data_IF_549285626533
#
_entry.id   IF_549285626533
#
_cell.length_a   1.000
_cell.length_b   1.000
_cell.length_c   1.000
_cell.angle_alpha   90.00
_cell.angle_beta   90.00
_cell.angle_gamma   90.00
#
_symmetry.space_group_name_H-M   'P 1'
#
loop_
_entity.id
_entity.type
_entity.pdbx_description
1 polymer ?
#
# COMPACT_ATOMS: atom_id res chain seq x y z
N UNK A 1 -11.01 0.73 14.96
CA UNK A 1 -10.10 0.27 13.24
C UNK A 1 -10.30 1.73 12.96
N UNK A 2 -9.17 2.58 12.16
CA UNK A 2 -10.10 4.12 11.60
C UNK A 2 -9.51 3.65 10.32
N UNK A 3 -9.93 4.19 9.22
CA UNK A 3 -9.93 4.22 8.05
C UNK A 3 -8.93 3.57 6.92
N UNK A 4 -7.84 4.23 7.40
CA UNK A 4 -6.36 3.70 6.88
C UNK A 4 -6.38 2.06 7.06
N UNK A 5 -6.41 2.02 8.48
CA UNK A 5 -6.24 0.49 8.60
C UNK A 5 -6.76 -0.66 7.67
N UNK A 6 -8.40 0.02 7.98
CA UNK A 6 -9.31 -0.67 7.08
C UNK A 6 -9.47 -1.24 5.30
N UNK A 7 -8.44 -0.15 4.98
CA UNK A 7 -8.19 0.06 3.79
C UNK A 7 -6.49 -0.44 3.32
N UNK A 8 -6.04 -0.60 4.64
CA UNK A 8 -4.76 -1.59 4.71
C UNK A 8 -5.56 -3.27 4.51
N UNK A 9 -6.14 -3.55 5.74
CA UNK A 9 -6.51 -4.89 5.27
C UNK A 9 -7.47 -5.66 4.47
N UNK A 10 -7.46 -4.65 3.21
CA UNK A 10 -7.87 -4.99 2.08
C UNK A 10 -7.12 -5.63 1.32
N UNK A 11 -5.99 -5.42 1.10
CA UNK A 11 -4.43 -5.41 0.90
C UNK A 11 -4.07 -6.16 1.28
N UNK A 12 -3.83 -6.52 2.19
CA UNK A 12 -2.56 -7.08 3.59
C UNK A 12 -3.33 -8.33 4.68
N UNK A 13 -4.39 -8.17 4.56
CA UNK A 13 -5.58 -9.08 5.36
C UNK A 13 -5.41 -10.43 5.65
N UNK A 14 -4.83 -11.13 4.59
CA UNK A 14 -4.74 -12.28 4.49
C UNK A 14 -2.73 -12.50 4.21
N UNK A 15 -1.79 -11.96 4.42
CA UNK A 15 -0.89 -11.68 4.54
C UNK A 15 -0.36 -12.27 6.12
N UNK A 16 0.42 -13.20 6.04
CA UNK A 16 0.79 -13.98 7.01
C UNK A 16 1.71 -12.92 8.16
N UNK A 17 1.34 -13.11 9.10
CA UNK A 17 2.02 -12.02 10.29
C UNK A 17 2.16 -10.23 10.03
N UNK A 18 1.15 -9.54 9.04
CA UNK A 18 0.72 -8.84 9.15
C UNK A 18 0.70 -8.37 10.23
N UNK A 19 1.11 -6.80 10.31
CA UNK A 19 0.47 -6.32 12.02
C UNK A 19 -0.14 -4.60 11.21
N UNK A 20 -1.44 -4.35 11.83
CA UNK A 20 -1.71 -3.04 11.20
C UNK A 20 -1.62 -2.41 12.75
N UNK A 21 -0.99 -1.10 12.82
CA UNK A 21 -0.67 -0.23 13.72
C UNK A 21 -0.70 1.37 12.92
N UNK A 22 -2.09 2.03 13.15
CA UNK A 22 -2.26 3.25 13.13
C UNK A 22 -2.87 3.67 11.82
N UNK A 23 -1.80 4.48 11.04
CA UNK A 23 -2.23 4.36 9.44
C UNK A 23 -1.28 3.39 8.70
N UNK A 24 -0.48 2.81 9.26
CA UNK A 24 0.67 1.70 8.67
C UNK A 24 0.04 -0.08 8.67
N UNK A 25 0.77 -0.57 8.03
CA UNK A 25 0.81 -2.45 8.23
C UNK A 25 2.69 -2.42 7.72
N UNK A 26 3.03 -3.26 8.89
CA UNK A 26 4.31 -3.77 9.15
C UNK A 26 4.15 -5.09 8.69
N UNK A 27 5.00 -5.94 7.00
CA UNK A 27 4.71 -6.73 6.72
C UNK A 27 6.28 -7.75 7.37
N UNK A 28 6.81 -8.52 7.79
CA UNK A 28 8.02 -9.43 8.25
C UNK A 28 8.41 -9.56 6.54
N UNK A 29 9.79 -9.65 6.49
CA UNK A 29 10.46 -10.14 4.99
C UNK A 29 11.83 -10.71 5.92
N UNK A 30 12.53 -11.30 4.89
CA UNK A 30 13.64 -12.25 5.27
C UNK A 30 14.86 -11.12 5.68
N UNK A 31 15.80 -11.55 6.53
CA UNK A 31 16.95 -11.07 7.03
C UNK A 31 16.62 -10.39 7.87
N UNK A 32 15.17 -10.32 8.86
CA UNK A 32 14.58 -9.52 9.72
C UNK A 32 14.48 -8.10 9.51
N UNK A 33 14.54 -7.90 7.49
CA UNK A 33 13.57 -6.82 7.29
C UNK A 33 12.32 -6.79 7.33
N UNK A 34 11.54 -5.81 7.82
CA UNK A 34 10.22 -5.26 7.64
C UNK A 34 9.89 -4.37 6.69
N UNK A 35 9.06 -4.73 6.19
CA UNK A 35 8.04 -3.73 4.79
C UNK A 35 7.00 -3.33 5.89
N UNK A 36 7.02 -1.82 5.70
CA UNK A 36 5.88 -0.70 5.74
C UNK A 36 4.74 -0.23 4.62
N UNK A 37 3.93 -0.63 5.11
CA UNK A 37 3.16 0.41 4.00
C UNK A 37 2.20 1.22 4.54
N UNK A 38 2.16 2.27 4.04
CA UNK A 38 1.32 3.52 4.54
C UNK A 38 0.68 4.31 2.96
N UNK A 39 -0.64 4.77 3.00
CA UNK A 39 -1.31 5.76 2.14
C UNK A 39 -0.59 7.38 2.17
N UNK A 40 -0.07 7.60 1.27
CA UNK A 40 0.53 9.36 1.33
C UNK A 40 -0.07 10.22 0.46
N UNK A 41 0.29 11.41 1.06
CA UNK A 41 -0.20 12.81 -0.17
C UNK A 41 0.93 12.89 -0.80
N UNK A 42 0.67 13.40 -1.87
CA UNK A 42 1.84 14.15 -3.23
C UNK A 42 1.55 15.57 -3.88
N UNK A 43 1.58 16.60 -2.78
CA UNK A 43 1.92 17.74 -2.97
C UNK A 43 0.71 18.32 -2.30
N UNK A 44 -0.73 17.28 -2.38
CA UNK A 44 -1.86 18.40 -1.86
C UNK A 44 -2.25 17.84 -0.38
N UNK A 45 -2.51 18.72 0.39
CA UNK A 45 -2.69 18.29 1.65
C UNK A 45 -3.86 17.33 1.76
N UNK A 46 -3.87 16.46 2.64
CA UNK A 46 -4.99 15.37 3.01
C UNK A 46 -5.59 14.76 1.76
N UNK A 47 -4.80 14.36 0.66
CA UNK A 47 -5.17 14.25 -0.50
C UNK A 47 -4.32 13.19 -0.90
N UNK A 48 -4.82 11.88 -0.87
CA UNK A 48 -3.55 10.31 -0.45
C UNK A 48 -4.13 9.44 -1.66
N UNK A 49 -2.99 9.46 -2.42
CA UNK A 49 -2.74 9.34 -4.07
C UNK A 49 -1.58 8.26 -4.08
N UNK A 50 -1.14 7.56 -3.56
CA UNK A 50 -0.54 6.11 -3.62
C UNK A 50 -0.27 5.53 -2.09
N UNK A 51 0.10 4.53 -2.44
CA UNK A 51 0.55 3.68 -1.45
C UNK A 51 1.92 3.54 -1.37
N UNK A 52 2.69 4.20 -0.60
CA UNK A 52 4.30 3.93 -0.28
C UNK A 52 4.13 2.41 0.48
N UNK A 53 5.44 2.03 -0.35
CA UNK A 53 5.84 0.50 0.55
C UNK A 53 7.50 1.14 0.59
N UNK A 54 7.94 0.64 2.05
CA UNK A 54 9.26 1.07 2.48
C UNK A 54 9.66 -0.10 3.14
N UNK A 55 11.05 -1.12 2.51
CA UNK A 55 11.29 -1.73 3.40
C UNK A 55 12.31 -1.29 4.38
N UNK A 56 12.80 -2.11 5.75
CA UNK A 56 13.23 -1.20 6.96
C UNK A 56 13.95 -2.34 7.39
N UNK A 57 15.36 -2.17 7.66
CA UNK A 57 16.41 -2.58 7.96
C UNK A 57 16.41 -2.53 9.56
N UNK A 58 16.95 -3.42 10.61
CA UNK A 58 16.88 -2.31 12.02
C UNK A 58 17.75 -1.68 12.03
N UNK A 59 19.35 -2.02 11.81
CA UNK A 59 20.51 -1.94 11.73
C UNK A 59 20.51 -0.57 11.04
N UNK A 60 19.95 -0.46 9.67
CA UNK A 60 20.35 0.61 8.54
C UNK A 60 18.60 1.31 8.46
N UNK A 61 17.90 1.27 8.75
CA UNK A 61 16.73 1.99 8.62
C UNK A 61 16.39 1.61 7.50
N UNK A 62 15.55 2.80 6.68
CA UNK A 62 14.92 2.15 5.24
C UNK A 62 15.96 2.05 4.58
N UNK A 63 16.04 1.29 3.59
CA UNK A 63 16.96 0.69 2.52
C UNK A 63 16.34 0.89 1.12
N UNK A 64 15.30 0.72 1.29
CA UNK A 64 14.22 0.66 -0.31
C UNK A 64 12.47 1.51 0.27
N UNK A 65 12.46 2.41 -1.02
CA UNK A 65 10.99 2.41 -1.02
C UNK A 65 10.36 2.19 -2.27
N UNK A 66 9.42 2.16 -2.60
CA UNK A 66 8.72 2.46 -3.93
C UNK A 66 7.21 3.07 -3.61
N UNK A 67 6.52 3.70 -4.68
CA UNK A 67 5.28 4.70 -4.64
C UNK A 67 4.31 3.93 -5.48
N UNK A 68 3.32 3.73 -5.22
CA UNK A 68 2.22 2.53 -5.89
C UNK A 68 1.13 3.94 -6.20
N UNK A 69 1.23 4.48 -7.27
CA UNK A 69 0.39 5.52 -7.17
C UNK A 69 -0.89 5.27 -7.99
N UNK A 70 -2.25 5.31 -7.10
CA UNK A 70 -3.58 4.89 -7.90
C UNK A 70 -3.53 5.66 -9.21
N UNK A 71 -2.88 6.11 -9.74
CA UNK A 71 -3.00 6.49 -11.25
C UNK A 71 -2.72 5.29 -12.20
N UNK A 72 -1.31 4.68 -11.72
CA UNK A 72 -1.03 3.47 -12.33
C UNK A 72 -2.29 2.21 -11.74
N UNK A 73 -2.81 2.40 -10.79
CA UNK A 73 -3.74 1.16 -10.58
C UNK A 73 -4.79 1.33 -10.77
N UNK A 74 -5.79 2.26 -10.59
CA UNK A 74 -7.33 2.53 -10.03
C UNK A 74 -7.82 2.97 -11.46
N UNK A 75 -8.57 2.41 -11.72
CA UNK A 75 -9.77 2.84 -13.11
C UNK A 75 -9.82 4.53 -12.97
N UNK A 76 -10.06 5.27 -14.21
CA UNK A 76 -10.56 6.43 -14.03
C UNK A 76 -11.76 6.75 -14.03
N UNK A 77 -13.07 7.30 -13.51
CA UNK A 77 -14.08 7.41 -13.05
C UNK A 77 -15.19 8.05 -14.40
N UNK A 78 -15.88 8.41 -14.84
CA UNK A 78 -16.90 8.95 -15.49
C UNK A 78 -16.60 10.27 -16.31
N UNK A 79 -15.87 10.97 -15.36
CA UNK A 79 -15.33 12.15 -15.38
C UNK A 79 -13.76 12.47 -15.54
N UNK A 80 -13.24 11.27 -15.71
CA UNK A 80 -11.66 10.82 -16.18
C UNK A 80 -10.99 11.11 -14.71
N UNK A 81 -11.67 11.23 -13.54
CA UNK A 81 -10.85 11.29 -12.49
C UNK A 81 -10.01 9.65 -11.75
N UNK A 82 -9.43 10.23 -11.54
CA UNK A 82 -8.60 8.99 -10.52
C UNK A 82 -9.55 8.64 -8.92
N UNK A 83 -9.09 7.87 -8.34
CA UNK A 83 -9.86 7.48 -7.12
C UNK A 83 -8.77 8.11 -6.09
N UNK A 84 -9.35 9.11 -5.02
CA UNK A 84 -8.05 9.23 -4.29
C UNK A 84 -8.94 9.00 -2.44
N UNK A 85 -7.72 9.25 -1.39
CA UNK A 85 -8.53 9.04 0.03
C UNK A 85 -8.51 11.35 0.15
N UNK A 86 -9.43 11.29 0.68
CA UNK A 86 -9.51 12.73 1.17
C UNK A 86 -9.63 13.05 2.97
N UNK A 87 -9.02 13.74 3.69
CA UNK A 87 -9.65 14.41 4.46
C UNK A 87 -10.90 15.36 4.39
N UNK A 88 -12.37 14.94 4.55
CA UNK A 88 -13.38 16.07 4.80
C UNK A 88 -13.86 16.39 6.07
N UNK A 89 -13.29 17.37 7.16
CA UNK A 89 -14.06 17.87 8.13
C UNK A 89 -13.19 16.92 8.87
N UNK A 90 -12.03 16.22 9.13
CA UNK A 90 -11.62 14.97 10.03
C UNK A 90 -12.38 13.61 9.86
N UNK A 91 -12.84 13.80 8.89
CA UNK A 91 -13.06 12.62 8.25
C UNK A 91 -12.51 11.66 7.01
N UNK A 92 -11.99 10.63 6.86
CA UNK A 92 -11.53 10.28 5.66
C UNK A 92 -12.13 9.18 5.28
N UNK A 93 -12.27 9.76 3.56
CA UNK A 93 -13.16 8.59 2.18
C UNK A 93 -12.65 8.98 1.37
N UNK A 94 -12.95 7.90 0.62
CA UNK A 94 -12.58 7.69 -0.83
C UNK A 94 -13.48 9.03 -1.83
N UNK A 95 -12.91 9.63 -2.20
CA UNK A 95 -13.33 10.79 -3.79
C UNK A 95 -13.14 9.89 -4.68
N UNK A 96 -14.76 9.51 -4.97
CA UNK A 96 -14.60 8.55 -6.42
C UNK A 96 -14.03 7.10 -6.11
N UNK A 97 -14.68 6.49 -5.92
CA UNK A 97 -15.08 4.84 -5.12
C UNK A 97 -14.17 3.83 -6.19
N UNK A 98 -12.96 3.44 -5.77
CA UNK A 98 -12.21 2.10 -6.52
C UNK A 98 -13.28 1.39 -6.94
N UNK A 99 -12.82 0.34 -8.08
CA UNK A 99 -13.41 -0.46 -8.23
C UNK A 99 -13.14 -1.81 -8.01
N UNK A 100 -13.77 -2.30 -6.82
CA UNK A 100 -13.74 -3.06 -5.93
C UNK A 100 -13.06 -4.18 -6.26
N UNK A 101 -13.40 -4.87 -7.10
CA UNK A 101 -12.52 -5.83 -7.14
C UNK A 101 -11.26 -6.01 -8.47
N UNK A 102 -11.28 -4.90 -9.56
CA UNK A 102 -10.28 -4.98 -10.28
C UNK A 102 -8.82 -4.33 -9.69
N UNK A 103 -9.36 -2.34 -9.44
CA UNK A 103 -8.17 -1.88 -8.88
C UNK A 103 -8.05 -2.26 -7.77
N UNK A 104 -8.55 -3.16 -6.84
CA UNK A 104 -7.92 -3.45 -5.69
C UNK A 104 -7.30 -4.64 -5.77
N UNK A 105 -7.68 -5.43 -7.29
CA UNK A 105 -6.15 -6.85 -6.92
C UNK A 105 -5.43 -5.97 -8.25
N UNK A 106 -5.73 -5.43 -8.42
CA UNK A 106 -4.11 -4.84 -9.35
C UNK A 106 -3.17 -3.84 -8.39
N UNK A 107 -3.12 -3.25 -7.45
CA UNK A 107 -2.34 -3.03 -6.59
C UNK A 107 -2.39 -3.41 -5.74
N UNK A 108 -3.31 -4.67 -4.75
CA UNK A 108 -2.30 -5.75 -4.42
C UNK A 108 -1.50 -6.74 -4.82
N UNK A 109 -1.72 -6.98 -6.29
CA UNK A 109 -0.52 -7.73 -6.88
C UNK A 109 0.68 -7.09 -6.93
N UNK A 110 0.74 -5.89 -7.22
CA UNK A 110 1.96 -4.83 -7.46
C UNK A 110 2.66 -4.73 -5.86
N UNK A 111 1.88 -5.07 -5.02
CA UNK A 111 2.11 -4.74 -3.26
C UNK A 111 2.66 -5.67 -2.73
N UNK A 112 2.51 -6.70 -3.25
CA UNK A 112 2.94 -8.33 -3.21
C UNK A 112 3.87 -8.66 -3.68
N UNK A 113 4.13 -8.18 -5.23
CA UNK A 113 5.39 -8.22 -5.70
C UNK A 113 6.47 -7.92 -5.55
N UNK A 114 5.99 -6.39 -4.66
CA UNK A 114 7.11 -5.76 -3.57
C UNK A 114 7.78 -6.37 -2.45
N UNK A 115 6.67 -6.88 -1.50
CA UNK A 115 6.84 -7.70 -0.57
C UNK A 115 8.08 -8.74 -0.93
N UNK A 116 7.75 -9.82 -1.82
CA UNK A 116 8.39 -10.86 -2.55
C UNK A 116 9.89 -10.34 -3.39
N UNK A 117 10.23 -9.27 -3.12
CA UNK A 117 11.63 -8.85 -3.90
C UNK A 117 12.42 -9.00 -2.64
N UNK A 118 12.32 -8.97 -1.41
CA UNK A 118 12.27 -8.69 -0.35
C UNK A 118 12.21 -10.17 0.60
N UNK A 119 11.77 -11.28 -0.27
CA UNK A 119 11.51 -12.61 0.36
C UNK A 119 12.82 -13.99 -0.11
N UNK A 120 12.63 -14.87 0.41
CA UNK A 120 13.52 -15.81 0.29
C UNK A 120 13.16 -16.51 -1.16
N UNK A 121 12.00 -16.06 -1.87
CA UNK A 121 11.59 -16.97 -3.37
C UNK A 121 12.06 -15.68 -3.85
N UNK A 122 12.50 -14.61 -3.92
CA UNK A 122 12.65 -14.05 -5.37
C UNK A 122 14.06 -14.54 -6.12
N UNK A 123 14.87 -15.45 -5.20
CA UNK A 123 15.71 -15.91 -6.00
C UNK A 123 16.00 -17.80 -6.36
N UNK A 124 14.80 -18.20 -6.04
CA UNK A 124 14.39 -19.48 -6.49
C UNK A 124 13.64 -20.17 -7.60
N UNK A 125 13.02 -19.06 -8.29
CA UNK A 125 12.15 -19.50 -9.72
C UNK A 125 13.03 -19.59 -10.90
N UNK A 126 14.42 -19.41 -11.07
CA UNK A 126 15.15 -19.60 -12.50
C UNK A 126 16.06 -20.21 -12.11
N UNK A 127 16.14 -21.69 -11.44
CA UNK A 127 16.80 -22.58 -12.25
C UNK A 127 16.20 -23.71 -12.86
#
# INVERSE_FOLDING_TARGET
>A
MNFFESQLRRLFGDTEDARFIGRCCFIPADDGNLVKAEFVTQGVHEEYVALQMSVINRADGVIDKTLLRFGDYFSRNSRGQTPLIRCDSGKHEWYGQPLQTKDWNALRDAASDYVLTFSEDFGMGGM
#
